data_IF_214175115811
#
_entry.id   IF_214175115811
#
_cell.length_a   1.000
_cell.length_b   1.000
_cell.length_c   1.000
_cell.angle_alpha   90.00
_cell.angle_beta   90.00
_cell.angle_gamma   90.00
#
_symmetry.space_group_name_H-M   'P 1'
#
loop_
_entity.id
_entity.type
_entity.pdbx_description
1 polymer ?
#
# COMPACT_ATOMS: atom_id res chain seq x y z
N UNK A 1 14.54 -3.73 -45.05
CA UNK A 1 15.05 -2.85 -43.69
C UNK A 1 14.16 -3.15 -42.66
N UNK A 2 14.95 -4.42 -41.91
CA UNK A 2 14.96 -4.67 -40.09
C UNK A 2 15.26 -3.15 -39.80
N UNK A 3 13.74 -2.35 -39.07
CA UNK A 3 14.25 -1.20 -38.05
C UNK A 3 14.44 -1.71 -37.00
N UNK A 4 15.67 -1.94 -36.50
CA UNK A 4 15.98 -2.40 -34.99
C UNK A 4 15.02 -1.20 -34.29
N UNK A 5 14.20 -1.83 -33.33
CA UNK A 5 13.36 -0.85 -32.43
C UNK A 5 14.68 -1.44 -31.34
N UNK A 6 15.72 -0.64 -31.25
CA UNK A 6 16.88 -0.55 -29.76
C UNK A 6 16.51 0.81 -28.72
N UNK A 7 14.69 0.82 -28.90
CA UNK A 7 14.48 1.16 -27.82
C UNK A 7 13.91 0.47 -26.63
N UNK A 8 14.76 1.04 -25.81
CA UNK A 8 14.16 0.55 -23.94
C UNK A 8 13.82 -1.08 -23.82
N UNK A 9 14.31 -2.14 -24.20
CA UNK A 9 15.06 -2.88 -23.20
C UNK A 9 15.01 -2.14 -21.53
N UNK A 10 14.67 -1.83 -20.95
CA UNK A 10 14.88 -1.52 -19.48
C UNK A 10 14.25 -3.28 -19.07
N UNK A 11 15.33 -3.77 -18.67
CA UNK A 11 15.65 -4.97 -18.81
C UNK A 11 14.94 -4.92 -16.80
N UNK A 12 13.43 -5.23 -16.86
CA UNK A 12 12.74 -5.39 -15.41
C UNK A 12 13.55 -7.31 -15.03
N UNK A 13 14.84 -6.53 -14.10
CA UNK A 13 15.08 -7.89 -13.43
C UNK A 13 14.38 -8.29 -12.26
N UNK A 14 13.60 -9.33 -12.82
CA UNK A 14 12.46 -9.78 -11.59
C UNK A 14 13.42 -10.78 -10.91
N UNK A 15 13.20 -11.02 -9.69
CA UNK A 15 13.93 -11.92 -8.52
C UNK A 15 12.37 -12.50 -7.89
N UNK A 16 12.68 -13.63 -7.98
CA UNK A 16 11.37 -14.35 -7.75
C UNK A 16 12.23 -14.97 -5.96
N UNK A 17 11.42 -14.30 -5.10
CA UNK A 17 11.19 -15.00 -3.65
C UNK A 17 10.35 -13.92 -2.88
N UNK A 18 10.59 -14.53 -1.61
CA UNK A 18 10.30 -13.92 -0.79
C UNK A 18 10.34 -12.96 0.04
N UNK A 19 9.50 -11.75 -0.06
CA UNK A 19 10.10 -10.21 0.44
C UNK A 19 10.10 -10.40 1.98
N UNK A 20 9.65 -11.01 2.78
CA UNK A 20 9.28 -11.41 4.26
C UNK A 20 11.29 -11.95 4.98
N UNK A 21 11.83 -12.36 3.98
CA UNK A 21 12.86 -13.00 3.76
C UNK A 21 14.20 -12.64 3.28
N UNK A 22 14.07 -12.00 2.08
CA UNK A 22 15.26 -11.85 1.20
C UNK A 22 15.40 -10.14 1.11
N UNK A 23 14.42 -9.46 1.39
CA UNK A 23 15.00 -8.12 1.44
C UNK A 23 15.98 -7.75 2.06
N UNK A 24 16.24 -8.58 3.07
CA UNK A 24 17.71 -8.07 3.78
C UNK A 24 18.80 -8.21 2.87
N UNK A 25 19.07 -9.04 1.96
CA UNK A 25 20.37 -9.31 1.18
C UNK A 25 20.68 -7.65 0.18
N UNK A 26 19.68 -7.02 0.45
CA UNK A 26 19.80 -5.56 -0.56
C UNK A 26 20.14 -4.53 0.44
N UNK A 27 21.43 -4.18 0.24
CA UNK A 27 21.79 -2.95 0.73
C UNK A 27 21.49 -1.58 1.30
N UNK A 28 21.63 -1.20 2.08
CA UNK A 28 20.90 0.45 2.63
C UNK A 28 20.68 1.20 1.53
N UNK A 29 19.85 2.10 0.94
CA UNK A 29 19.74 2.82 0.08
C UNK A 29 20.57 2.68 -1.20
N UNK A 30 20.14 1.82 -1.69
CA UNK A 30 20.56 1.10 -2.61
C UNK A 30 19.35 1.26 -3.91
N UNK A 31 18.06 2.23 -3.54
CA UNK A 31 17.31 2.07 -4.75
C UNK A 31 16.45 3.64 -3.69
N UNK A 32 16.54 4.33 -5.50
CA UNK A 32 16.10 5.78 -5.07
C UNK A 32 14.08 5.64 -4.51
N UNK A 33 13.63 5.01 -5.04
CA UNK A 33 12.18 4.46 -4.67
C UNK A 33 11.81 2.75 -4.67
N UNK A 34 11.16 2.68 -3.71
CA UNK A 34 10.75 1.13 -3.34
C UNK A 34 9.26 1.40 -3.65
N UNK A 35 8.64 0.36 -4.10
CA UNK A 35 6.74 0.42 -4.35
C UNK A 35 6.38 -0.48 -4.26
N UNK A 36 5.53 -0.73 -3.00
CA UNK A 36 4.61 -1.62 -2.46
C UNK A 36 3.33 -1.57 -2.53
N UNK A 37 3.09 -2.03 -3.51
CA UNK A 37 0.93 -1.80 -4.18
C UNK A 37 0.35 -3.14 -3.75
N UNK A 38 -0.31 -2.35 -2.65
CA UNK A 38 -1.58 -3.52 -2.08
C UNK A 38 -1.30 -4.56 -1.52
N UNK A 39 0.00 -4.79 -1.28
CA UNK A 39 0.48 -6.05 -0.71
C UNK A 39 1.24 -6.03 1.11
N UNK A 40 0.98 -4.57 1.77
CA UNK A 40 1.43 -5.02 3.02
C UNK A 40 0.63 -5.36 4.18
N UNK A 41 -0.56 -5.63 3.50
CA UNK A 41 -1.36 -6.12 4.35
C UNK A 41 -1.48 -8.12 4.19
N UNK A 42 -0.80 -8.25 3.16
CA UNK A 42 -0.89 -9.56 3.17
C UNK A 42 0.54 -10.37 3.43
N UNK A 43 1.50 -9.50 4.53
CA UNK A 43 2.56 -9.95 5.08
C UNK A 43 2.50 -10.39 6.26
N UNK A 44 3.11 -11.44 6.86
CA UNK A 44 2.71 -12.22 8.29
C UNK A 44 3.04 -10.97 9.15
N UNK A 45 4.39 -10.51 8.82
CA UNK A 45 5.14 -9.42 9.61
C UNK A 45 5.48 -7.99 8.99
N UNK A 46 4.02 -6.91 8.69
CA UNK A 46 4.05 -6.40 7.72
C UNK A 46 5.51 -4.90 8.20
N UNK A 47 5.09 -4.88 9.77
CA UNK A 47 6.15 -3.73 10.70
C UNK A 47 7.63 -4.02 9.84
N UNK A 48 8.11 -5.44 10.25
CA UNK A 48 9.25 -5.80 9.50
C UNK A 48 9.71 -5.46 8.33
N UNK A 49 8.92 -5.74 7.60
CA UNK A 49 9.10 -5.86 5.71
C UNK A 49 8.95 -4.14 5.77
N UNK A 50 8.18 -3.71 6.30
CA UNK A 50 7.81 -1.71 6.26
C UNK A 50 9.87 -1.11 6.44
N UNK A 51 9.91 -1.79 7.64
CA UNK A 51 11.56 -1.33 8.13
C UNK A 51 12.33 -1.74 6.84
N UNK A 52 12.50 -3.19 6.71
CA UNK A 52 13.44 -3.30 5.50
C UNK A 52 13.12 -2.21 4.37
N UNK A 53 11.89 -2.63 3.98
CA UNK A 53 11.62 -1.10 2.51
C UNK A 53 12.17 0.04 2.97
N UNK A 54 11.73 0.62 3.91
CA UNK A 54 12.97 1.91 4.67
C UNK A 54 14.22 2.44 4.50
N UNK A 55 14.67 0.77 4.86
CA UNK A 55 16.30 0.80 4.34
C UNK A 55 16.80 0.74 3.68
N UNK A 56 16.40 0.00 2.54
CA UNK A 56 16.61 -0.33 1.49
C UNK A 56 16.72 1.17 0.53
N UNK A 57 15.30 1.41 0.90
CA UNK A 57 14.95 2.49 -0.46
C UNK A 57 15.27 4.14 0.20
N UNK A 58 15.78 4.78 -0.38
CA UNK A 58 15.61 6.60 -0.46
C UNK A 58 14.44 6.87 -0.21
N UNK A 59 13.35 6.84 -1.24
CA UNK A 59 11.68 6.71 -0.69
C UNK A 59 11.28 5.88 -0.94
N UNK A 60 9.67 5.74 0.16
CA UNK A 60 8.99 3.93 -0.25
C UNK A 60 7.53 4.63 -0.17
N UNK A 61 7.10 3.93 -1.72
CA UNK A 61 5.91 4.18 -1.66
C UNK A 61 4.95 3.11 -1.72
N UNK A 62 3.91 3.15 -0.62
CA UNK A 62 3.06 2.45 -0.28
C UNK A 62 1.72 2.32 -0.51
N UNK A 63 0.97 1.46 -1.31
CA UNK A 63 -0.78 1.72 -1.61
C UNK A 63 -1.27 0.53 -0.88
N UNK A 64 -2.48 0.77 0.31
CA UNK A 64 -3.06 0.41 0.49
C UNK A 64 -4.52 -0.11 1.01
N UNK A 65 -5.78 -1.35 0.51
CA UNK A 65 -6.98 -1.11 0.29
C UNK A 65 -7.55 -0.14 1.61
N UNK A 66 -8.63 0.33 1.86
CA UNK A 66 -8.87 1.52 2.74
C UNK A 66 -10.24 0.29 3.44
N UNK A 67 -10.30 -0.27 4.38
CA UNK A 67 -11.34 -1.05 5.14
C UNK A 67 -12.05 0.07 5.46
N UNK A 68 -11.66 1.23 6.14
CA UNK A 68 -12.58 2.29 6.30
C UNK A 68 -13.25 2.98 5.19
N UNK A 69 -13.41 2.60 4.06
CA UNK A 69 -14.28 3.26 3.07
C UNK A 69 -16.14 3.25 3.33
N UNK A 70 -16.71 4.10 2.98
CA UNK A 70 -17.70 4.47 3.57
C UNK A 70 -19.11 2.87 3.38
N UNK A 71 -18.68 2.30 1.71
CA UNK A 71 -19.29 1.33 1.44
C UNK A 71 -19.17 -0.04 2.39
N UNK A 72 -17.74 -0.34 2.53
CA UNK A 72 -17.21 -1.47 3.54
C UNK A 72 -17.90 -1.10 4.69
N UNK A 73 -18.07 -0.02 5.67
CA UNK A 73 -18.95 0.29 6.96
C UNK A 73 -20.07 -0.12 6.77
N UNK A 74 -20.70 0.85 5.48
CA UNK A 74 -22.17 0.33 5.35
C UNK A 74 -22.90 -0.78 5.29
N UNK A 75 -22.16 -1.85 4.78
CA UNK A 75 -22.17 -3.15 4.42
C UNK A 75 -22.04 -4.41 5.40
N UNK A 76 -20.94 -3.45 6.24
CA UNK A 76 -20.79 -4.88 7.49
C UNK A 76 -21.82 -3.87 8.58
N UNK A 77 -22.45 -2.60 8.70
CA UNK A 77 -23.41 -2.40 9.17
C UNK A 77 -25.05 -2.64 9.21
N UNK A 78 -25.43 -2.68 8.17
CA UNK A 78 -26.62 -2.86 7.48
C UNK A 78 -26.46 -4.54 7.21
N UNK A 79 -25.62 -5.57 6.80
CA UNK A 79 -25.75 -6.60 6.33
C UNK A 79 -25.10 -7.78 7.29
N UNK A 80 -23.94 -7.35 8.20
CA UNK A 80 -22.99 -8.12 9.26
C UNK A 80 -22.63 -8.85 8.12
N UNK A 81 -21.95 -8.65 6.82
CA UNK A 81 -21.33 -9.33 5.94
C UNK A 81 -19.95 -8.10 5.46
N UNK A 82 -18.85 -8.90 5.45
CA UNK A 82 -17.58 -8.73 4.23
C UNK A 82 -18.33 -8.06 3.15
N UNK A 83 -17.54 -7.27 2.42
CA UNK A 83 -18.23 -6.91 1.35
C UNK A 83 -17.35 -6.84 0.42
N UNK A 84 -17.79 -7.71 -0.95
CA UNK A 84 -16.85 -7.91 -1.63
C UNK A 84 -16.83 -6.33 -2.76
N UNK A 85 -15.91 -6.49 -3.17
CA UNK A 85 -16.06 -5.16 -4.10
C UNK A 85 -14.82 -4.75 -5.14
N UNK A 86 -14.81 -3.63 -5.90
CA UNK A 86 -13.67 -4.37 -6.90
C UNK A 86 -11.84 -3.48 -6.17
N UNK A 87 -11.91 -2.92 -5.04
CA UNK A 87 -11.21 -3.32 -4.40
C UNK A 87 -10.28 -4.26 -3.17
N UNK A 88 -11.61 -5.12 -3.03
CA UNK A 88 -11.32 -6.22 -2.11
C UNK A 88 -11.69 -7.06 -2.90
N UNK A 89 -11.79 -8.04 -3.96
CA UNK A 89 -12.60 -9.06 -4.85
C UNK A 89 -13.08 -10.23 -4.32
N UNK A 90 -12.09 -10.77 -3.34
CA UNK A 90 -11.81 -11.80 -2.86
C UNK A 90 -13.50 -12.20 -1.58
N UNK A 91 -13.62 -13.25 -1.19
CA UNK A 91 -14.20 -13.55 0.13
C UNK A 91 -13.47 -13.50 1.02
N UNK A 92 -14.04 -13.11 2.33
CA UNK A 92 -13.37 -13.36 3.17
C UNK A 92 -12.80 -14.86 3.79
N UNK A 93 -13.02 -15.94 3.30
CA UNK A 93 -11.99 -16.81 3.12
C UNK A 93 -11.10 -17.52 1.80
N UNK A 94 -10.91 -16.44 1.30
CA UNK A 94 -9.85 -17.02 -0.19
C UNK A 94 -9.46 -15.38 -0.66
N UNK A 95 -9.00 -14.49 0.82
CA UNK A 95 -8.84 -13.52 0.55
C UNK A 95 -6.79 -13.39 0.91
N UNK A 96 -5.82 -12.91 0.11
CA UNK A 96 -4.73 -13.21 0.86
C UNK A 96 -4.16 -11.94 1.91
N UNK A 97 -5.37 -10.81 1.81
CA UNK A 97 -5.39 -10.14 3.26
C UNK A 97 -5.30 -10.67 4.47
N UNK A 98 -4.49 -10.95 5.23
CA UNK A 98 -3.81 -11.07 6.79
C UNK A 98 -4.50 -10.29 7.74
N UNK A 99 -3.89 -9.09 7.02
CA UNK A 99 -4.71 -7.85 8.19
C UNK A 99 -5.36 -6.76 7.36
N UNK A 100 -6.50 -6.29 7.87
CA UNK A 100 -7.57 -5.44 7.37
C UNK A 100 -6.96 -4.12 8.49
N UNK A 101 -6.46 -2.84 7.38
CA UNK A 101 -6.32 -1.77 8.01
C UNK A 101 -7.26 -0.93 7.10
N UNK A 102 -6.93 0.10 7.53
CA UNK A 102 -8.05 1.24 7.34
C UNK A 102 -6.66 2.49 6.88
N UNK A 103 -7.20 3.64 6.45
CA UNK A 103 -5.88 4.80 5.78
C UNK A 103 -5.76 5.54 7.34
N UNK A 104 -6.50 5.40 7.97
CA UNK A 104 -6.19 6.12 9.29
C UNK A 104 -5.47 5.36 10.52
N UNK A 105 -5.62 3.93 10.55
CA UNK A 105 -4.60 2.77 11.00
C UNK A 105 -3.10 2.70 10.96
N UNK A 106 -2.92 2.86 9.14
CA UNK A 106 -1.33 3.19 8.80
C UNK A 106 -1.07 4.49 9.24
N UNK A 107 -1.64 5.55 8.91
CA UNK A 107 -1.63 6.77 9.23
C UNK A 107 -0.65 7.02 11.10
N UNK A 108 -2.06 6.22 11.48
CA UNK A 108 -1.57 5.98 12.99
C UNK A 108 -0.22 5.65 13.65
N UNK A 109 -0.15 4.14 12.73
CA UNK A 109 0.67 3.32 12.85
C UNK A 109 2.17 3.97 12.33
N UNK A 110 2.05 4.24 11.48
CA UNK A 110 3.75 5.26 11.02
C UNK A 110 4.03 6.39 11.95
N UNK A 111 2.98 7.18 12.72
CA UNK A 111 3.03 7.88 13.81
C UNK A 111 3.62 7.73 15.12
N UNK A 112 3.27 6.09 15.33
CA UNK A 112 4.01 4.92 16.81
C UNK A 112 5.26 4.70 16.48
N UNK A 113 5.39 4.70 15.21
CA UNK A 113 6.91 3.74 14.77
C UNK A 113 7.74 5.07 14.71
N UNK A 114 7.41 6.08 14.51
CA UNK A 114 7.56 7.69 14.10
C UNK A 114 8.62 7.31 12.63
N UNK A 115 8.11 6.58 11.39
CA UNK A 115 8.08 6.83 10.40
C UNK A 115 7.47 8.71 9.93
N UNK A 116 8.33 8.75 9.24
CA UNK A 116 8.23 10.27 8.10
C UNK A 116 7.33 9.48 7.33
N UNK A 117 6.15 10.80 7.03
CA UNK A 117 5.23 10.78 6.03
C UNK A 117 5.04 11.99 4.84
N UNK A 118 5.93 11.61 3.97
CA UNK A 118 6.43 13.06 3.09
C UNK A 118 4.91 13.50 2.42
N UNK A 119 4.27 12.65 2.00
CA UNK A 119 2.38 12.29 1.41
C UNK A 119 1.96 11.53 1.55
N UNK A 120 0.59 11.62 1.52
CA UNK A 120 -0.61 10.96 1.90
C UNK A 120 -1.67 11.82 0.65
N UNK A 121 -1.85 9.95 -0.42
CA UNK A 121 -3.35 10.30 -1.47
C UNK A 121 -4.08 9.38 -1.16
N UNK A 122 -5.36 9.87 -1.31
CA UNK A 122 -6.84 9.13 -1.04
C UNK A 122 -7.01 9.21 -2.31
N UNK A 123 -7.11 8.10 -3.13
CA UNK A 123 -7.62 7.43 -4.47
C UNK A 123 -9.18 6.85 -4.04
N UNK A 124 -9.98 7.31 -5.19
CA UNK A 124 -11.10 6.92 -5.45
C UNK A 124 -11.16 6.50 -7.39
N UNK A 125 -12.38 6.04 -7.72
CA UNK A 125 -12.39 5.64 -8.87
C UNK A 125 -11.55 6.35 -10.08
N UNK A 126 -12.37 7.68 -10.46
CA UNK A 126 -11.93 8.80 -11.01
C UNK A 126 -11.01 9.70 -10.20
N UNK A 127 -11.20 9.85 -8.96
CA UNK A 127 -10.45 11.17 -8.41
C UNK A 127 -9.13 10.88 -7.43
N UNK A 128 -8.24 11.75 -7.37
CA UNK A 128 -7.35 11.70 -6.27
C UNK A 128 -7.33 12.85 -5.04
N UNK A 129 -7.02 12.82 -4.20
CA UNK A 129 -7.07 13.83 -3.50
C UNK A 129 -6.31 14.06 -2.11
N UNK A 130 -5.66 14.94 -1.84
CA UNK A 130 -4.42 14.94 -0.86
C UNK A 130 -5.16 14.81 0.79
N UNK A 131 -4.75 13.63 1.44
CA UNK A 131 -4.27 13.87 2.54
C UNK A 131 -3.85 14.67 3.62
N UNK A 132 -4.22 15.20 4.90
CA UNK A 132 -3.63 15.58 5.85
C UNK A 132 -4.12 15.38 6.80
N UNK A 133 -3.32 15.52 7.97
CA UNK A 133 -3.87 15.28 9.48
C UNK A 133 -5.40 15.65 9.68
N UNK A 134 -5.85 16.93 8.98
CA UNK A 134 -6.80 18.05 9.39
C UNK A 134 -8.16 17.38 8.84
N UNK A 135 -8.13 16.21 7.33
CA UNK A 135 -9.10 15.89 6.74
C UNK A 135 -8.63 14.46 6.81
N UNK A 136 -8.29 14.08 7.55
CA UNK A 136 -8.04 12.34 8.03
C UNK A 136 -9.43 11.36 8.09
N UNK A 137 -10.11 12.42 8.53
CA UNK A 137 -11.24 10.88 8.72
C UNK A 137 -11.66 11.22 7.73
N UNK A 138 -12.71 12.49 7.00
CA UNK A 138 -13.16 12.72 5.90
C UNK A 138 -12.65 11.89 5.02
N UNK A 139 -11.47 11.98 4.27
CA UNK A 139 -10.62 10.86 3.44
C UNK A 139 -10.84 9.54 3.60
N UNK A 140 -10.38 9.23 4.68
CA UNK A 140 -10.72 8.01 5.32
C UNK A 140 -12.13 7.27 5.15
N UNK A 141 -12.71 8.01 5.13
CA UNK A 141 -14.66 7.90 4.86
C UNK A 141 -14.34 7.53 3.17
N UNK A 142 -14.12 8.25 2.33
CA UNK A 142 -14.38 8.87 1.07
C UNK A 142 -13.30 8.07 0.40
N UNK A 143 -11.70 7.64 0.58
CA UNK A 143 -11.31 7.03 -0.66
C UNK A 143 -11.05 5.23 -0.60
N UNK A 144 -11.04 4.68 -1.47
CA UNK A 144 -11.06 3.35 -1.49
C UNK A 144 -9.65 2.50 -1.27
N UNK A 145 -8.45 3.61 -1.63
CA UNK A 145 -6.80 3.23 -1.60
C UNK A 145 -6.47 4.49 -1.04
N UNK A 146 -5.39 4.15 -0.30
CA UNK A 146 -4.18 5.10 0.30
C UNK A 146 -2.93 4.73 0.03
N UNK A 147 -2.63 5.86 -0.31
CA UNK A 147 -1.14 5.79 -1.10
C UNK A 147 -0.42 6.86 -0.34
N UNK A 148 0.98 5.75 -0.11
CA UNK A 148 1.63 6.91 1.21
C UNK A 148 3.31 7.04 0.52
N UNK A 149 3.73 8.18 0.88
CA UNK A 149 5.06 8.69 0.27
C UNK A 149 5.70 8.74 1.50
N UNK A 150 6.72 7.53 1.95
CA UNK A 150 7.41 7.88 2.92
C UNK A 150 9.22 7.80 2.95
N UNK A 151 9.74 8.67 3.75
CA UNK A 151 11.21 8.42 4.15
C UNK A 151 11.68 8.33 5.55
#
# INVERSE_FOLDING_TARGET
LRRSSAASDVYKRQIEGNAEIELHQFPTKSFDFVILSQTLQAFYNPEKVLKDLLRIGKSVIISIPNFGYWKVRTSLLIFGKMPVTKTLPNSWYNTPNLHMCTIKDFFDFCIEKKININKVVGVNEETTSEIKKSNLEIKNLFSKVGIFLLK
#
